data_IF_706872478175
#
_entry.id   IF_706872478175
#
_cell.length_a   1.000
_cell.length_b   1.000
_cell.length_c   1.000
_cell.angle_alpha   90.00
_cell.angle_beta   90.00
_cell.angle_gamma   90.00
#
_symmetry.space_group_name_H-M   'P 1'
#
loop_
_entity.id
_entity.type
_entity.pdbx_description
1 polymer ?
#
# COMPACT_ATOMS: atom_id res chain seq x y z
N UNK A 1 1.95 31.65 -8.27
CA UNK A 1 1.71 30.17 -7.31
C UNK A 1 2.60 29.58 -6.70
N UNK A 2 2.45 29.12 -5.65
CA UNK A 2 3.31 27.94 -5.08
C UNK A 2 3.37 26.80 -6.07
N UNK A 3 4.49 26.59 -6.84
CA UNK A 3 4.10 24.89 -7.60
C UNK A 3 4.06 24.18 -6.30
N UNK A 4 2.94 23.58 -6.79
CA UNK A 4 2.62 22.01 -6.35
C UNK A 4 3.64 21.20 -5.80
N UNK A 5 4.28 20.66 -5.20
CA UNK A 5 5.42 19.38 -4.51
C UNK A 5 4.62 18.24 -5.03
N UNK A 6 5.23 17.66 -5.54
CA UNK A 6 5.02 15.86 -5.96
C UNK A 6 5.05 15.11 -4.71
N UNK A 7 4.55 14.55 -4.35
CA UNK A 7 4.19 13.27 -3.10
C UNK A 7 4.58 11.56 -3.83
N UNK A 8 5.52 11.29 -2.78
CA UNK A 8 5.74 10.16 -3.25
C UNK A 8 5.63 9.15 -1.55
N UNK A 9 4.57 8.41 -1.58
CA UNK A 9 4.53 7.14 -0.25
C UNK A 9 4.79 6.36 -0.78
N UNK A 10 5.72 5.79 0.09
CA UNK A 10 6.07 4.10 -0.19
C UNK A 10 6.19 3.13 0.92
N UNK A 11 5.53 2.37 0.67
CA UNK A 11 5.20 1.20 1.66
C UNK A 11 5.67 0.05 1.35
N UNK A 12 6.44 -0.36 2.37
CA UNK A 12 6.85 -2.06 2.50
C UNK A 12 5.50 -2.94 3.49
N UNK A 13 5.97 -3.94 2.77
CA UNK A 13 4.66 -5.24 3.28
C UNK A 13 5.54 -5.96 4.22
N UNK A 14 4.84 -5.89 5.37
CA UNK A 14 5.67 -6.68 6.30
C UNK A 14 6.88 -6.76 6.61
N UNK A 15 7.64 -5.25 6.57
CA UNK A 15 9.39 -5.13 6.71
C UNK A 15 9.30 -5.19 8.57
N UNK A 16 10.32 -5.87 8.91
CA UNK A 16 10.77 -5.51 10.34
C UNK A 16 11.31 -4.28 11.16
N UNK A 17 10.80 -3.97 12.28
CA UNK A 17 11.48 -2.15 11.99
C UNK A 17 13.10 -2.37 12.34
N UNK A 18 13.60 -3.76 12.59
CA UNK A 18 15.49 -3.74 12.92
C UNK A 18 15.82 -4.56 11.76
N UNK A 19 15.12 -3.82 10.63
CA UNK A 19 16.06 -3.68 9.35
C UNK A 19 16.73 -3.11 8.57
N UNK A 20 17.02 -1.73 9.21
CA UNK A 20 17.88 -0.47 8.49
C UNK A 20 19.08 -0.77 9.27
N UNK A 21 20.06 -0.52 8.59
CA UNK A 21 21.59 -0.61 9.16
C UNK A 21 21.51 0.72 9.81
N UNK A 22 21.12 1.83 9.52
CA UNK A 22 21.44 3.13 10.09
C UNK A 22 20.54 3.81 10.99
N UNK A 23 19.49 2.67 11.50
CA UNK A 23 18.86 3.00 12.77
C UNK A 23 19.51 1.81 13.58
N UNK A 24 20.84 1.44 13.92
CA UNK A 24 21.31 0.57 14.93
C UNK A 24 21.47 -0.72 14.37
N UNK A 25 21.00 -1.22 12.85
CA UNK A 25 21.16 -2.89 12.97
C UNK A 25 22.21 -2.84 11.79
N UNK A 26 23.43 -2.73 12.13
CA UNK A 26 24.50 -3.15 11.09
C UNK A 26 24.58 -4.62 10.36
N UNK A 27 23.91 -5.76 11.04
CA UNK A 27 23.66 -7.01 10.22
C UNK A 27 23.35 -6.83 9.07
N UNK A 28 22.29 -5.10 8.59
CA UNK A 28 21.94 -5.30 7.61
C UNK A 28 22.60 -4.34 6.03
N UNK A 29 22.15 -4.64 5.35
CA UNK A 29 22.74 -3.98 4.04
C UNK A 29 21.86 -2.76 3.37
N UNK A 30 21.74 -1.98 3.66
CA UNK A 30 20.37 -1.22 3.06
C UNK A 30 20.82 0.34 2.72
N UNK A 31 21.96 0.28 1.77
CA UNK A 31 22.49 1.86 1.46
C UNK A 31 21.89 2.73 1.59
N UNK A 32 20.39 2.32 0.78
CA UNK A 32 19.94 3.41 0.14
C UNK A 32 18.74 3.70 1.04
N UNK A 33 17.92 2.98 1.86
CA UNK A 33 17.33 3.63 3.25
C UNK A 33 17.88 4.16 4.26
N UNK A 34 19.80 3.45 4.49
CA UNK A 34 20.33 4.01 5.25
C UNK A 34 20.70 6.02 4.23
N UNK A 35 20.58 6.29 3.52
CA UNK A 35 20.65 7.52 2.72
C UNK A 35 19.34 8.29 3.43
N UNK A 36 18.45 7.60 3.38
CA UNK A 36 17.00 8.41 3.62
C UNK A 36 16.80 8.82 5.13
N UNK A 37 17.54 8.03 5.70
CA UNK A 37 17.12 7.93 7.37
C UNK A 37 18.39 9.44 7.85
N UNK A 38 19.44 9.33 6.89
CA UNK A 38 20.77 10.70 7.39
C UNK A 38 20.17 11.83 6.63
N UNK A 39 19.81 12.01 5.38
CA UNK A 39 19.27 12.99 4.74
C UNK A 39 17.93 13.87 5.19
N UNK A 40 17.24 13.00 5.96
CA UNK A 40 15.22 12.82 5.98
C UNK A 40 15.41 12.67 7.74
N UNK A 41 14.16 12.97 7.99
CA UNK A 41 13.36 12.37 9.20
C UNK A 41 12.97 11.28 9.24
N UNK A 42 13.68 10.05 10.67
CA UNK A 42 13.17 8.90 11.03
C UNK A 42 12.17 8.92 11.93
N UNK A 43 11.34 8.17 12.54
CA UNK A 43 10.43 8.38 13.29
C UNK A 43 10.82 6.57 13.90
N UNK A 44 11.66 5.97 14.94
CA UNK A 44 12.20 5.08 15.44
C UNK A 44 10.80 4.61 16.58
N UNK A 45 10.12 4.85 16.84
CA UNK A 45 8.86 4.90 17.39
C UNK A 45 7.54 4.93 17.09
N UNK A 46 7.26 4.81 15.86
CA UNK A 46 6.19 5.00 14.69
C UNK A 46 5.43 3.99 14.56
N UNK A 47 4.56 3.35 15.22
CA UNK A 47 2.98 2.16 15.41
C UNK A 47 2.05 2.44 14.79
N UNK A 48 2.03 1.29 13.68
CA UNK A 48 0.36 0.76 13.33
C UNK A 48 -0.37 0.66 14.59
N UNK A 49 -1.65 1.14 14.39
CA UNK A 49 -2.53 0.58 15.77
C UNK A 49 -3.12 -1.00 15.56
N UNK A 50 -2.82 -0.94 14.25
CA UNK A 50 -3.43 -2.50 13.73
C UNK A 50 -2.58 -2.99 12.57
N UNK A 51 -1.21 -4.06 13.20
CA UNK A 51 -0.86 -4.17 12.31
C UNK A 51 -0.87 -5.81 11.50
N UNK A 52 -2.11 -5.49 10.82
CA UNK A 52 -2.89 -6.47 9.84
C UNK A 52 -3.01 -5.70 8.47
N UNK A 53 -2.78 -6.46 7.46
CA UNK A 53 -2.44 -5.81 6.23
C UNK A 53 -3.73 -5.03 5.65
N UNK A 54 -5.10 -5.21 6.08
CA UNK A 54 -5.88 -4.61 5.43
C UNK A 54 -6.38 -3.46 6.25
N UNK A 55 -6.12 -3.55 7.71
CA UNK A 55 -6.07 -2.54 9.06
C UNK A 55 -5.49 -1.33 8.43
N UNK A 56 -4.27 -1.77 8.62
CA UNK A 56 -2.74 -1.06 8.30
C UNK A 56 -3.28 0.13 7.07
N UNK A 57 -3.67 -0.52 6.09
CA UNK A 57 -3.66 0.15 5.15
C UNK A 57 -5.02 0.77 4.62
N UNK A 58 -6.17 0.85 5.27
CA UNK A 58 -7.08 1.66 5.72
C UNK A 58 -6.85 2.55 6.85
N UNK A 59 -6.00 2.30 7.93
CA UNK A 59 -5.39 3.15 8.64
C UNK A 59 -4.77 4.53 7.63
N UNK A 60 -3.64 3.83 7.08
CA UNK A 60 -2.90 4.98 6.14
C UNK A 60 -3.66 5.83 5.34
N UNK A 61 -4.73 5.34 4.55
CA UNK A 61 -5.06 6.16 3.34
C UNK A 61 -6.47 7.12 4.11
N UNK A 62 -7.44 6.89 5.27
CA UNK A 62 -7.82 7.46 6.03
C UNK A 62 -7.68 8.51 7.14
N UNK A 63 -5.92 8.11 7.84
CA UNK A 63 -5.62 9.07 8.78
C UNK A 63 -6.30 8.17 10.31
N UNK A 64 -7.24 7.67 10.36
CA UNK A 64 -7.91 7.18 11.54
C UNK A 64 -7.74 5.58 11.68
N UNK A 65 -7.81 4.84 13.15
CA UNK A 65 -7.95 3.68 13.38
C UNK A 65 -9.18 2.85 12.82
N UNK A 66 -9.13 1.79 12.68
CA UNK A 66 -9.94 0.90 13.12
C UNK A 66 -11.53 1.26 13.46
N UNK A 67 -11.47 0.92 14.74
CA UNK A 67 -12.79 1.79 15.29
C UNK A 67 -14.02 2.86 13.95
N UNK A 68 -13.18 3.69 13.50
CA UNK A 68 -13.77 4.58 12.43
C UNK A 68 -14.12 4.10 11.14
N UNK A 69 -12.79 3.44 10.32
CA UNK A 69 -13.04 2.64 8.98
C UNK A 69 -13.87 1.10 8.86
N UNK A 70 -13.69 0.37 10.49
CA UNK A 70 -14.33 -0.57 10.54
C UNK A 70 -13.53 -2.19 10.11
N UNK A 71 -12.29 -1.70 9.31
CA UNK A 71 -10.99 -2.80 9.39
C UNK A 71 -10.12 -2.90 10.30
N UNK A 72 -10.55 -3.65 11.30
CA UNK A 72 -9.50 -4.58 12.48
C UNK A 72 -8.94 -6.06 11.94
N UNK A 73 -9.03 -6.69 10.88
CA UNK A 73 -8.32 -7.57 10.68
C UNK A 73 -8.71 -8.22 8.95
N UNK A 74 -8.17 -9.10 8.46
CA UNK A 74 -8.07 -8.97 7.17
C UNK A 74 -9.42 -9.61 6.80
N UNK A 75 -9.91 -9.41 5.78
CA UNK A 75 -11.54 -9.78 5.25
C UNK A 75 -11.57 -10.06 3.43
N UNK A 76 -11.82 -11.86 4.01
CA UNK A 76 -12.04 -12.56 2.39
C UNK A 76 -13.14 -12.75 2.10
N UNK A 77 -14.08 -12.43 2.82
CA UNK A 77 -15.56 -12.78 1.97
C UNK A 77 -16.34 -12.57 1.35
N UNK A 78 -17.03 -13.46 0.67
CA UNK A 78 -17.91 -13.00 -0.39
C UNK A 78 -19.10 -11.63 -0.37
N UNK A 79 -18.79 -11.28 0.91
CA UNK A 79 -19.15 -9.99 1.48
C UNK A 79 -18.69 -8.83 1.91
N UNK A 80 -18.28 -7.93 0.70
CA UNK A 80 -16.81 -7.46 1.22
C UNK A 80 -16.95 -6.47 2.23
N UNK A 81 -16.21 -6.28 3.34
CA UNK A 81 -16.46 -5.10 4.02
C UNK A 81 -16.01 -3.32 3.13
N UNK A 82 -16.83 -2.84 3.90
CA UNK A 82 -16.31 -1.50 3.03
C UNK A 82 -16.35 -0.23 3.91
N UNK A 83 -15.24 0.44 3.58
CA UNK A 83 -15.49 2.12 4.41
C UNK A 83 -16.16 2.57 3.70
N UNK A 84 -17.33 3.38 4.96
CA UNK A 84 -18.18 4.62 4.57
C UNK A 84 -18.05 5.40 3.65
N UNK A 85 -18.65 5.82 2.26
CA UNK A 85 -18.17 6.52 1.20
C UNK A 85 -18.13 7.84 1.84
N UNK A 86 -18.39 8.21 2.99
CA UNK A 86 -18.50 9.68 3.47
C UNK A 86 -16.70 10.13 3.87
N UNK A 87 -16.12 8.74 4.44
CA UNK A 87 -15.40 8.73 5.09
C UNK A 87 -13.90 9.21 4.18
N UNK A 88 -13.41 10.28 4.43
CA UNK A 88 -12.08 11.12 3.65
C UNK A 88 -11.47 10.18 3.30
N UNK A 89 -10.68 9.68 2.74
CA UNK A 89 -9.19 9.44 2.71
C UNK A 89 -8.23 10.22 1.72
N UNK A 90 -7.10 10.27 2.42
CA UNK A 90 -6.30 11.59 2.01
C UNK A 90 -5.79 11.44 0.23
N UNK A 91 -5.94 10.06 -0.93
CA UNK A 91 -5.55 9.93 -1.78
C UNK A 91 -6.75 11.41 -2.38
N UNK A 92 -8.27 11.09 -2.32
CA UNK A 92 -9.46 11.95 -2.27
C UNK A 92 -8.95 12.98 -2.20
N UNK A 93 -8.18 13.50 -0.95
CA UNK A 93 -8.37 14.83 -0.63
C UNK A 93 -6.97 15.67 -1.65
N UNK A 94 -5.87 14.72 -1.96
CA UNK A 94 -5.18 15.28 -2.96
C UNK A 94 -5.68 15.49 -4.06
N UNK A 95 -6.40 14.39 -4.88
CA UNK A 95 -7.33 14.46 -5.99
C UNK A 95 -8.50 15.52 -6.18
N UNK A 96 -9.17 16.08 -5.38
CA UNK A 96 -9.71 17.37 -5.07
C UNK A 96 -8.70 18.71 -4.78
N UNK A 97 -7.75 18.22 -4.37
CA UNK A 97 -6.72 19.63 -4.52
C UNK A 97 -6.20 19.54 -5.93
N UNK A 98 -6.63 19.24 -7.22
CA UNK A 98 -5.80 19.18 -8.19
C UNK A 98 -4.18 17.94 -8.51
N UNK A 99 -4.07 17.28 -7.67
CA UNK A 99 -3.69 16.00 -7.99
C UNK A 99 -4.14 14.81 -8.86
N UNK A 100 -2.77 14.73 -9.38
CA UNK A 100 -3.06 13.16 -10.40
C UNK A 100 -2.38 12.12 -8.99
N UNK A 101 -3.46 10.98 -8.59
CA UNK A 101 -3.26 10.06 -7.64
C UNK A 101 -2.88 8.80 -8.09
N UNK A 102 -1.56 8.19 -8.19
CA UNK A 102 -1.82 7.33 -8.57
C UNK A 102 -0.88 5.78 -7.25
N UNK A 103 -1.77 4.81 -7.70
CA UNK A 103 -1.45 3.51 -6.51
C UNK A 103 -0.52 2.46 -7.49
N UNK A 104 0.78 2.01 -6.97
CA UNK A 104 1.24 0.69 -7.95
C UNK A 104 1.27 -0.17 -6.26
N UNK A 105 0.94 -1.33 -7.22
CA UNK A 105 1.46 -2.49 -6.00
C UNK A 105 0.64 -3.29 -4.99
N UNK A 106 0.48 -3.79 -4.07
CA UNK A 106 -0.43 -4.54 -3.39
C UNK A 106 -1.63 -3.28 -2.48
N UNK A 107 -2.57 -3.00 -2.89
CA UNK A 107 -3.49 -2.14 -2.40
C UNK A 107 -4.24 -2.62 -1.08
N UNK A 108 -4.62 -3.81 -1.30
CA UNK A 108 -5.70 -4.88 -0.12
C UNK A 108 -7.03 -4.18 0.10
N UNK A 109 -7.67 -3.38 -0.71
CA UNK A 109 -8.73 -2.77 -0.57
C UNK A 109 -10.08 -3.81 -0.22
N UNK A 110 -10.85 -3.48 -0.01
CA UNK A 110 -12.50 -4.41 -0.12
C UNK A 110 -13.70 -2.93 -0.45
N UNK A 111 -14.15 -3.27 -1.83
CA UNK A 111 -14.19 -4.32 -2.96
C UNK A 111 -12.49 -4.31 -3.75
N UNK A 112 -12.13 -5.14 -3.92
CA UNK A 112 -10.59 -5.25 -4.43
C UNK A 112 -10.06 -3.93 -5.41
N UNK A 113 -10.93 -3.61 -6.34
CA UNK A 113 -11.00 -2.39 -6.77
C UNK A 113 -11.18 -1.01 -6.98
N UNK A 114 -11.67 -1.07 -5.60
CA UNK A 114 -12.06 0.55 -4.60
C UNK A 114 -11.26 0.86 -5.18
N UNK A 115 -10.89 2.15 -5.79
CA UNK A 115 -10.24 3.07 -5.79
C UNK A 115 -9.93 4.07 -4.79
N UNK A 116 -10.94 4.42 -3.54
CA UNK A 116 -10.66 5.18 -2.46
C UNK A 116 -9.83 6.50 -3.13
N UNK A 117 -10.08 7.65 -4.21
CA UNK A 117 -9.47 8.76 -4.38
C UNK A 117 -8.46 8.39 -5.01
N UNK A 118 -8.49 7.50 -5.55
CA UNK A 118 -7.02 6.77 -5.98
C UNK A 118 -7.37 7.31 -7.99
N UNK A 119 -7.07 7.93 -8.83
CA UNK A 119 -7.28 8.01 -9.73
C UNK A 119 -6.53 6.78 -10.75
N UNK A 120 -5.68 6.47 -10.70
CA UNK A 120 -5.09 5.33 -10.72
C UNK A 120 -4.79 3.89 -10.21
N UNK A 121 -5.07 2.84 -10.92
CA UNK A 121 -4.76 1.48 -9.69
C UNK A 121 -4.01 0.65 -10.87
N UNK A 122 -2.75 0.44 -10.26
CA UNK A 122 -2.02 -0.36 -10.84
C UNK A 122 -1.62 -1.81 -9.66
N UNK A 123 -2.63 -2.95 -9.61
CA UNK A 123 -2.77 -3.68 -8.85
C UNK A 123 -1.70 -5.27 -8.95
N UNK A 124 -1.17 -5.29 -7.54
CA UNK A 124 -0.41 -6.56 -7.66
C UNK A 124 -0.78 -7.13 -5.84
N UNK A 125 -2.17 -7.76 -6.01
CA UNK A 125 -2.35 -8.16 -4.65
C UNK A 125 -2.33 -9.18 -4.40
N UNK A 126 -2.36 -9.91 -3.08
CA UNK A 126 -1.77 -11.14 -2.97
C UNK A 126 -2.46 -12.64 -3.08
N UNK A 127 -4.03 -11.80 -3.34
CA UNK A 127 -5.25 -12.92 -3.83
C UNK A 127 -5.91 -12.05 -4.86
N UNK A 128 -5.53 -12.00 -5.99
CA UNK A 128 -6.84 -11.66 -6.73
C UNK A 128 -7.71 -12.92 -6.96
N UNK A 129 -8.66 -12.10 -7.63
CA UNK A 129 -9.90 -13.31 -7.58
C UNK A 129 -9.88 -13.79 -9.07
N UNK A 130 -9.27 -13.07 -9.85
CA UNK A 130 -8.96 -13.38 -11.25
C UNK A 130 -7.42 -12.99 -11.68
N UNK A 131 -6.66 -13.82 -12.26
CA UNK A 131 -5.51 -13.06 -12.82
C UNK A 131 -5.46 -11.76 -13.79
N UNK A 132 -6.23 -11.78 -14.44
CA UNK A 132 -6.99 -10.53 -15.18
C UNK A 132 -7.06 -9.54 -14.45
N UNK A 133 -7.28 -9.40 -12.81
CA UNK A 133 -7.58 -8.21 -12.04
C UNK A 133 -6.04 -7.87 -11.83
N UNK A 134 -5.03 -8.62 -11.56
CA UNK A 134 -3.79 -8.47 -11.44
C UNK A 134 -2.82 -7.95 -12.91
N UNK A 135 -2.85 -6.31 -12.51
CA UNK A 135 -1.99 -5.56 -13.85
C UNK A 135 -0.50 -5.93 -13.67
N UNK A 136 0.41 -6.71 -12.24
CA UNK A 136 1.46 -7.26 -12.92
C UNK A 136 1.33 -8.72 -13.30
N UNK A 137 0.08 -9.30 -13.22
CA UNK A 137 0.04 -10.86 -13.66
C UNK A 137 0.69 -10.55 -15.49
N UNK A 138 -0.87 -9.50 -15.56
CA UNK A 138 -0.84 -9.14 -17.25
C UNK A 138 0.63 -8.60 -17.54
N UNK A 139 1.21 -7.36 -17.70
CA UNK A 139 2.91 -7.20 -17.57
C UNK A 139 3.72 -8.43 -17.46
N UNK A 140 3.41 -9.06 -17.06
CA UNK A 140 4.82 -10.46 -16.93
C UNK A 140 4.31 -10.75 -18.35
N UNK A 141 3.01 -11.38 -18.19
CA UNK A 141 2.86 -12.29 -19.40
C UNK A 141 3.15 -11.59 -20.87
N UNK A 142 2.69 -10.33 -20.98
CA UNK A 142 3.24 -9.19 -22.10
C UNK A 142 4.45 -9.58 -22.41
N UNK A 143 5.62 -9.73 -21.34
CA UNK A 143 6.97 -9.70 -21.90
C UNK A 143 7.54 -11.33 -21.52
N UNK A 144 6.59 -12.20 -22.03
CA UNK A 144 6.72 -13.31 -21.89
C UNK A 144 7.70 -14.28 -20.58
N UNK A 145 7.11 -13.57 -19.69
CA UNK A 145 6.64 -14.94 -18.38
C UNK A 145 5.18 -15.37 -18.14
N UNK A 146 4.43 -15.50 -19.13
CA UNK A 146 3.03 -15.85 -18.80
C UNK A 146 2.71 -17.54 -18.19
N UNK A 147 4.07 -18.25 -17.95
CA UNK A 147 3.88 -19.35 -17.43
C UNK A 147 4.38 -19.55 -16.34
N UNK A 148 4.46 -18.44 -16.04
CA UNK A 148 4.48 -18.23 -14.36
C UNK A 148 3.30 -18.64 -13.26
N UNK A 149 2.55 -19.41 -12.98
CA UNK A 149 1.48 -19.97 -12.60
C UNK A 149 1.21 -19.29 -11.08
N UNK A 150 2.15 -18.92 -10.47
CA UNK A 150 1.84 -17.62 -9.29
C UNK A 150 2.96 -17.12 -9.28
N UNK A 151 2.26 -15.65 -9.18
CA UNK A 151 3.89 -14.52 -8.64
C UNK A 151 3.74 -14.17 -7.20
N UNK A 152 2.68 -15.04 -6.53
CA UNK A 152 2.96 -15.30 -5.06
C UNK A 152 3.64 -16.22 -4.45
N UNK A 153 3.81 -17.33 -5.13
CA UNK A 153 4.57 -18.79 -4.63
C UNK A 153 3.62 -19.36 -4.95
N UNK A 154 4.17 -20.72 -4.47
CA UNK A 154 3.48 -21.83 -4.68
C UNK A 154 3.06 -22.35 -3.18
N UNK A 155 1.07 -22.05 -3.17
CA UNK A 155 0.43 -22.14 -1.77
C UNK A 155 0.32 -23.86 -2.43
#
# INVERSE_FOLDING_TARGET
MSKQPNILLITTDQQRYDTIAAMGYDYMYTPNLDRLVREGCSFPNAYSPNPVCMAARHNIITGLPARYHGFDDNYFDDNPKVIPYDLPTFPQLLSDAGYDTIAVGKMHFQPYRRHNGITKLELMDEIPRHRQDDEYALYLKEHGYGDIQSIHGVR
#
